data_IF_886688440404
#
_entry.id   IF_886688440404
#
_cell.length_a   1.000
_cell.length_b   1.000
_cell.length_c   1.000
_cell.angle_alpha   90.00
_cell.angle_beta   90.00
_cell.angle_gamma   90.00
#
_symmetry.space_group_name_H-M   'P 1'
#
loop_
_entity.id
_entity.type
_entity.pdbx_description
1 polymer ?
#
# COMPACT_ATOMS: atom_id res chain seq x y z
N UNK A 1 15.58 3.41 -10.16
CA UNK A 1 14.82 3.49 -9.77
C UNK A 1 13.64 4.38 -10.18
N UNK A 2 12.45 3.56 -10.70
CA UNK A 2 11.16 4.15 -11.79
C UNK A 2 10.36 5.41 -11.01
N UNK A 3 10.20 6.56 -11.37
CA UNK A 3 9.25 7.40 -10.46
C UNK A 3 8.17 7.20 -11.08
N UNK A 4 7.35 6.74 -10.38
CA UNK A 4 6.21 6.90 -10.38
C UNK A 4 5.24 8.34 -10.93
N UNK A 5 4.34 7.86 -11.88
CA UNK A 5 3.61 8.85 -12.68
C UNK A 5 2.06 8.86 -13.02
N UNK A 6 1.18 9.95 -13.58
CA UNK A 6 0.06 9.39 -14.06
C UNK A 6 0.65 7.79 -15.11
N UNK A 7 1.32 8.70 -16.25
CA UNK A 7 1.59 8.15 -17.62
C UNK A 7 2.00 6.40 -17.39
N UNK A 8 2.76 6.26 -16.62
CA UNK A 8 3.85 4.88 -15.95
C UNK A 8 3.30 4.25 -15.03
N UNK A 9 2.50 4.46 -14.10
CA UNK A 9 1.69 3.92 -13.17
C UNK A 9 1.08 2.61 -13.75
N UNK A 10 0.17 2.85 -14.60
CA UNK A 10 -0.68 1.50 -14.55
C UNK A 10 0.25 0.70 -15.47
N UNK A 11 1.05 0.80 -16.11
CA UNK A 11 1.92 0.27 -17.06
C UNK A 11 2.85 -0.97 -16.31
N UNK A 12 3.91 -0.28 -15.33
CA UNK A 12 4.02 -0.32 -14.23
C UNK A 12 3.95 -1.22 -12.81
N UNK A 13 2.32 -1.37 -13.30
CA UNK A 13 1.25 -2.31 -12.36
C UNK A 13 1.29 -3.39 -13.00
N UNK A 14 0.77 -3.20 -14.02
CA UNK A 14 0.78 -4.19 -15.10
C UNK A 14 1.64 -5.40 -15.69
N UNK A 15 3.30 -4.47 -15.98
CA UNK A 15 4.26 -5.01 -15.88
C UNK A 15 4.31 -5.96 -15.04
N UNK A 16 4.54 -5.84 -13.69
CA UNK A 16 4.50 -6.45 -12.46
C UNK A 16 3.41 -7.43 -11.50
N UNK A 17 2.20 -7.20 -12.65
CA UNK A 17 1.38 -8.13 -12.12
C UNK A 17 1.47 -9.54 -12.29
N UNK A 18 1.24 -10.34 -11.42
CA UNK A 18 1.21 -11.86 -11.89
C UNK A 18 0.26 -12.59 -10.98
N UNK A 19 -1.08 -13.01 -11.29
CA UNK A 19 -1.54 -13.88 -10.39
C UNK A 19 -2.06 -15.03 -11.08
N UNK A 20 -1.53 -16.14 -9.75
CA UNK A 20 -1.23 -17.14 -10.30
C UNK A 20 -2.23 -18.38 -10.87
N UNK A 21 -3.56 -17.85 -10.76
CA UNK A 21 -4.14 -18.50 -11.45
C UNK A 21 -5.21 -17.40 -12.30
N UNK A 22 -4.71 -16.40 -12.61
CA UNK A 22 -4.26 -16.60 -14.12
C UNK A 22 -6.25 -15.99 -14.64
N UNK A 23 -6.92 -14.76 -14.34
CA UNK A 23 -8.14 -14.65 -14.50
C UNK A 23 -8.31 -12.94 -15.22
N UNK A 24 -7.50 -12.86 -16.51
CA UNK A 24 -7.48 -11.95 -17.56
C UNK A 24 -7.28 -10.56 -17.02
N UNK A 25 -7.97 -9.55 -17.77
CA UNK A 25 -7.57 -8.39 -17.58
C UNK A 25 -8.61 -7.90 -16.42
N UNK A 26 -9.56 -8.41 -16.13
CA UNK A 26 -10.85 -7.91 -15.17
C UNK A 26 -10.48 -7.86 -13.86
N UNK A 27 -9.52 -8.91 -13.47
CA UNK A 27 -8.89 -9.45 -12.03
C UNK A 27 -7.95 -8.07 -11.70
N UNK A 28 -6.88 -7.92 -12.60
CA UNK A 28 -6.16 -6.65 -12.19
C UNK A 28 -6.93 -5.65 -11.89
N UNK A 29 -8.31 -5.39 -12.88
CA UNK A 29 -8.59 -4.25 -12.47
C UNK A 29 -9.27 -4.13 -11.13
N UNK A 30 -9.88 -4.85 -10.77
CA UNK A 30 -10.24 -5.66 -9.30
C UNK A 30 -9.37 -5.05 -8.96
N UNK A 31 -8.36 -5.23 -8.42
CA UNK A 31 -7.16 -5.64 -7.58
C UNK A 31 -6.47 -4.18 -7.91
N UNK A 32 -6.25 -3.45 -8.74
CA UNK A 32 -6.18 -2.07 -9.20
C UNK A 32 -6.98 -1.04 -8.10
N UNK A 33 -8.09 -1.47 -8.21
CA UNK A 33 -9.36 -0.73 -6.98
C UNK A 33 -9.16 -1.26 -6.15
N UNK A 34 -8.58 -2.03 -5.54
CA UNK A 34 -7.93 -2.21 -3.65
C UNK A 34 -7.13 -1.00 -3.26
N UNK A 35 -6.17 -0.06 -4.08
CA UNK A 35 -5.09 0.65 -3.81
C UNK A 35 -5.75 2.23 -3.54
N UNK A 36 -6.99 2.21 -3.98
CA UNK A 36 -8.12 3.71 -4.59
C UNK A 36 -9.19 2.88 -2.94
N UNK A 37 -9.27 1.61 -2.54
CA UNK A 37 -9.62 1.62 -1.67
C UNK A 37 -9.43 1.66 0.08
N UNK A 38 -7.89 1.46 -0.28
CA UNK A 38 -7.02 1.84 0.83
C UNK A 38 -7.09 3.21 1.40
N UNK A 39 -6.90 3.82 0.44
CA UNK A 39 -6.69 5.36 0.33
C UNK A 39 -8.02 6.20 1.27
N UNK A 40 -9.36 5.50 0.61
CA UNK A 40 -10.57 5.71 1.33
C UNK A 40 -10.56 5.63 3.02
N UNK A 41 -9.74 4.13 2.92
CA UNK A 41 -10.13 3.59 4.36
C UNK A 41 -9.17 4.36 5.66
N UNK A 42 -8.19 4.86 5.01
CA UNK A 42 -7.02 5.69 5.88
C UNK A 42 -8.10 6.84 5.80
N UNK A 43 -8.38 7.73 5.08
CA UNK A 43 -9.17 9.26 5.53
C UNK A 43 -10.27 8.89 6.31
N UNK A 44 -11.41 7.73 6.30
CA UNK A 44 -12.21 7.40 6.92
C UNK A 44 -11.56 7.06 8.32
N UNK A 45 -10.37 6.24 8.61
CA UNK A 45 -9.72 6.31 9.98
C UNK A 45 -9.33 7.81 10.45
N UNK A 46 -8.51 8.63 9.67
CA UNK A 46 -8.28 9.93 10.21
C UNK A 46 -9.55 10.78 10.53
N UNK A 47 -11.25 10.71 10.17
CA UNK A 47 -12.08 11.34 10.05
C UNK A 47 -12.58 10.86 11.46
N UNK A 48 -13.20 9.75 11.50
CA UNK A 48 -14.02 8.87 12.94
C UNK A 48 -13.12 8.09 13.66
N UNK A 49 -11.67 8.10 14.01
CA UNK A 49 -10.70 7.48 14.92
C UNK A 49 -11.41 6.06 14.70
N UNK A 50 -11.80 5.31 13.88
CA UNK A 50 -12.26 3.60 13.24
C UNK A 50 -11.14 3.26 12.43
N UNK A 51 -10.23 2.00 13.25
CA UNK A 51 -9.30 1.61 11.67
C UNK A 51 -10.27 0.38 11.97
N UNK A 52 -10.55 0.26 9.98
CA UNK A 52 -10.71 -1.19 9.70
C UNK A 52 -9.39 -1.58 9.41
N UNK A 53 -8.82 -2.43 10.14
CA UNK A 53 -7.40 -3.21 10.34
C UNK A 53 -6.89 -4.40 9.47
N UNK A 54 -8.45 -5.21 9.81
CA UNK A 54 -8.25 -6.68 8.98
C UNK A 54 -8.37 -6.13 7.95
N UNK A 55 -9.48 -5.26 7.14
CA UNK A 55 -9.87 -5.01 5.83
C UNK A 55 -8.58 -4.43 5.10
N UNK A 56 -8.37 -3.52 6.16
CA UNK A 56 -6.28 -3.03 5.37
C UNK A 56 -5.63 -4.25 5.02
N UNK A 57 -5.51 -5.17 6.19
CA UNK A 57 -4.72 -5.87 5.90
C UNK A 57 -4.94 -6.69 5.16
N UNK A 58 -6.36 -7.46 4.64
CA UNK A 58 -6.66 -8.27 3.38
C UNK A 58 -5.92 -7.45 2.09
N UNK A 59 -6.29 -5.81 1.84
CA UNK A 59 -6.01 -5.51 0.95
C UNK A 59 -4.75 -5.41 0.86
N UNK A 60 -3.76 -5.20 1.62
CA UNK A 60 -2.48 -5.27 1.24
C UNK A 60 -2.03 -6.90 1.09
N UNK A 61 -2.24 -7.56 1.94
CA UNK A 61 -1.63 -8.99 1.40
C UNK A 61 -2.28 -10.08 0.08
N UNK A 62 -3.28 -9.35 -0.39
CA UNK A 62 -3.45 -9.45 -1.90
C UNK A 62 -2.59 -8.84 -2.44
N UNK A 63 -3.15 -7.60 -2.57
CA UNK A 63 -1.81 -6.40 -3.72
C UNK A 63 -0.36 -7.43 -3.33
N UNK A 64 0.49 -7.88 -2.42
CA UNK A 64 1.36 -8.15 -2.45
C UNK A 64 1.56 -9.68 -2.89
N UNK A 65 0.67 -10.82 -2.61
CA UNK A 65 0.47 -11.63 -3.34
C UNK A 65 0.29 -11.54 -5.44
N UNK A 66 -0.28 -10.58 -5.51
CA UNK A 66 -0.25 -10.58 -7.08
C UNK A 66 0.52 -9.07 -7.82
N UNK A 67 1.60 -8.28 -7.04
CA UNK A 67 2.47 -7.78 -7.33
C UNK A 67 3.38 -7.25 -6.72
N UNK A 68 3.99 -8.41 -5.59
CA UNK A 68 5.12 -8.91 -5.35
C UNK A 68 5.87 -6.92 -4.45
N UNK A 69 7.45 -7.46 -5.02
CA UNK A 69 7.55 -6.18 -4.03
C UNK A 69 7.39 -5.13 -4.99
N UNK A 70 6.82 -5.08 -6.00
CA UNK A 70 6.46 -3.96 -7.10
C UNK A 70 4.63 -2.88 -5.96
N UNK A 71 4.18 -4.01 -5.21
CA UNK A 71 3.32 -3.30 -4.53
C UNK A 71 3.69 -1.96 -3.54
N UNK A 72 4.77 -2.01 -3.08
CA UNK A 72 5.66 -0.99 -2.02
C UNK A 72 5.62 0.31 -2.93
N UNK A 73 6.00 0.55 -3.76
CA UNK A 73 6.36 1.75 -4.89
C UNK A 73 4.79 1.63 -5.39
N UNK A 74 3.77 1.03 -5.54
CA UNK A 74 2.44 1.87 -6.21
C UNK A 74 1.66 2.13 -5.16
N UNK A 75 1.99 1.23 -3.65
CA UNK A 75 1.20 1.97 -2.82
C UNK A 75 1.58 3.28 -2.71
N UNK A 76 2.70 3.69 -2.51
CA UNK A 76 3.26 5.12 -1.78
C UNK A 76 3.27 5.88 -2.93
N UNK A 77 2.75 5.52 -4.25
CA UNK A 77 2.46 6.32 -5.52
C UNK A 77 1.14 6.84 -5.07
N UNK A 78 0.23 5.86 -4.63
CA UNK A 78 -1.10 5.80 -4.95
C UNK A 78 -1.73 6.65 -3.77
N UNK A 79 -1.29 6.47 -2.93
CA UNK A 79 -1.80 6.76 -1.38
C UNK A 79 -1.12 8.52 -0.81
N UNK A 80 -1.57 9.50 -1.01
CA UNK A 80 -1.67 10.76 -0.12
C UNK A 80 -0.34 10.59 0.83
N UNK A 81 0.60 11.34 0.89
CA UNK A 81 1.63 11.69 1.41
C UNK A 81 1.14 11.52 3.41
N UNK A 82 -0.30 12.17 3.22
CA UNK A 82 -0.70 12.58 4.80
C UNK A 82 -1.09 11.46 5.69
N UNK A 83 -1.33 10.40 4.63
CA UNK A 83 -1.51 9.05 5.14
C UNK A 83 -0.72 7.87 4.67
N UNK A 84 0.77 8.31 4.97
CA UNK A 84 1.82 7.56 4.85
C UNK A 84 2.53 7.03 5.92
N UNK A 85 2.35 7.51 7.17
CA UNK A 85 2.48 6.77 8.53
C UNK A 85 1.74 6.28 8.87
N UNK A 86 0.53 5.80 8.36
CA UNK A 86 -0.18 5.02 8.78
C UNK A 86 -0.14 3.97 7.92
N UNK A 87 -0.06 4.21 6.40
CA UNK A 87 0.58 2.75 5.46
C UNK A 87 2.06 2.24 6.20
N UNK A 88 2.98 2.84 6.03
CA UNK A 88 4.02 2.65 6.66
C UNK A 88 4.07 1.73 7.74
N UNK A 89 3.16 2.13 8.64
CA UNK A 89 3.01 1.24 10.03
C UNK A 89 2.37 -0.33 9.89
N UNK A 90 1.72 0.32 8.88
CA UNK A 90 0.90 -1.53 8.21
C UNK A 90 2.33 -2.53 7.61
N UNK A 91 2.78 -1.53 6.84
CA UNK A 91 4.39 -2.42 6.07
C UNK A 91 5.70 -3.17 6.75
N UNK A 92 5.39 -2.15 7.82
CA UNK A 92 6.08 -2.72 9.09
C UNK A 92 5.77 -3.83 9.27
N UNK A 93 4.18 -3.61 10.11
CA UNK A 93 3.83 -4.89 10.87
C UNK A 93 3.99 -6.30 9.72
N UNK A 94 3.68 -6.30 8.41
CA UNK A 94 3.43 -6.99 7.48
C UNK A 94 5.04 -7.64 7.35
N UNK A 95 5.91 -7.30 7.54
CA UNK A 95 7.63 -7.19 7.27
C UNK A 95 7.87 -6.80 5.79
N UNK A 96 6.91 -6.06 4.86
CA UNK A 96 7.18 -5.23 3.88
C UNK A 96 7.76 -4.25 3.74
N UNK A 97 7.92 -3.41 4.60
CA UNK A 97 8.52 -2.35 4.55
C UNK A 97 10.29 -2.43 4.49
N UNK A 98 10.39 -1.92 3.07
CA UNK A 98 12.24 -1.78 2.68
C UNK A 98 12.96 -0.61 3.79
N UNK A 99 13.97 -1.70 4.16
CA UNK A 99 14.24 -1.06 4.98
C UNK A 99 15.24 0.53 4.96
N UNK A 100 16.00 0.46 3.35
CA UNK A 100 16.77 1.42 3.46
C UNK A 100 16.35 2.35 2.00
N UNK A 101 15.50 2.33 1.44
CA UNK A 101 14.83 2.22 0.27
C UNK A 101 14.30 3.56 -0.03
N UNK A 102 14.36 4.52 -0.75
CA UNK A 102 13.71 5.61 -1.67
C UNK A 102 12.45 5.31 -1.74
N UNK A 103 11.29 5.51 -1.44
CA UNK A 103 9.76 4.75 -2.21
C UNK A 103 9.25 5.34 -2.74
N UNK A 104 8.99 6.37 -3.29
CA UNK A 104 8.78 7.86 -4.62
C UNK A 104 9.00 8.87 -3.97
N UNK A 105 9.59 9.85 -5.19
CA UNK A 105 9.90 11.06 -5.12
C UNK A 105 11.06 11.58 -4.30
N UNK A 106 11.82 10.74 -4.37
CA UNK A 106 12.97 11.08 -3.24
C UNK A 106 13.13 10.73 -1.45
N UNK A 107 11.69 10.09 -0.84
CA UNK A 107 11.44 10.28 0.18
C UNK A 107 11.82 8.84 0.61
N UNK A 108 12.83 8.75 1.53
CA UNK A 108 13.14 7.41 2.59
C UNK A 108 12.31 6.64 3.44
N UNK A 109 12.18 5.63 3.70
CA UNK A 109 11.13 5.75 4.53
C UNK A 109 11.47 5.50 5.35
N UNK A 110 12.68 5.74 6.06
CA UNK A 110 13.10 6.38 7.46
C UNK A 110 12.53 7.41 8.03
N UNK A 111 12.23 8.69 6.93
CA UNK A 111 11.54 9.91 7.34
C UNK A 111 10.03 10.20 7.86
N UNK A 112 9.40 8.62 7.33
CA UNK A 112 7.90 8.55 7.29
C UNK A 112 7.88 8.05 8.96
N UNK A 113 7.10 8.90 9.69
CA UNK A 113 7.05 8.55 10.87
C UNK A 113 6.07 7.28 11.04
N UNK A 114 5.91 6.34 11.82
CA UNK A 114 4.79 5.53 12.28
C UNK A 114 3.99 5.98 13.40
N UNK A 115 2.65 5.58 12.68
CA UNK A 115 1.72 5.99 13.80
C UNK A 115 1.09 5.06 14.73
N UNK A 116 1.07 5.59 16.34
CA UNK A 116 1.62 4.97 17.24
C UNK A 116 0.45 4.31 18.21
N UNK A 117 -1.19 5.09 17.57
CA UNK A 117 -2.77 4.58 17.38
C UNK A 117 -2.41 2.82 16.51
N UNK A 118 -2.20 3.54 15.50
CA UNK A 118 -2.31 2.24 14.79
C UNK A 118 -1.36 0.76 15.37
N UNK A 119 -0.29 1.44 15.54
CA UNK A 119 0.79 -0.10 16.04
C UNK A 119 0.07 -0.51 17.27
N UNK A 120 -0.63 0.22 18.25
CA UNK A 120 -1.06 -0.30 19.53
C UNK A 120 -2.54 -0.79 19.16
N UNK A 121 -3.40 -1.03 17.80
CA UNK A 121 -4.30 -1.63 17.40
C UNK A 121 -3.55 -2.33 16.64
N UNK A 122 -2.69 -3.38 16.13
CA UNK A 122 -1.90 -4.36 15.38
C UNK A 122 -1.25 -5.34 16.44
N UNK A 123 -0.74 -4.26 17.46
CA UNK A 123 -0.23 -5.66 18.79
C UNK A 123 -1.49 -6.21 19.13
N UNK A 124 -2.76 -6.19 19.47
CA UNK A 124 -3.44 -6.90 19.36
C UNK A 124 -4.42 -7.76 18.57
N UNK A 125 -3.36 -8.16 17.61
CA UNK A 125 -3.78 -8.91 16.53
C UNK A 125 -2.85 -10.40 16.60
#
# INVERSE_FOLDING_TARGET
>A
MIELNEDNYLVYALKNYNSPECSGLDDFEEDVKRFKYLKRLFRRYERTEVLNDRLILNHLIVLYNVFDKAATPLLFYKIDKEHWAILKTFLVFLNRMPMEQIITGGVRGDDISLDMKVINILRKI
#
